data_IF_723489416052
#
_entry.id   IF_723489416052
#
_cell.length_a   1.000
_cell.length_b   1.000
_cell.length_c   1.000
_cell.angle_alpha   90.00
_cell.angle_beta   90.00
_cell.angle_gamma   90.00
#
_symmetry.space_group_name_H-M   'P 1'
#
loop_
_entity.id
_entity.type
_entity.pdbx_description
1 polymer ?
#
# COMPACT_ATOMS: atom_id res chain seq x y z
N UNK A 1 20.61 -10.14 1.97
CA UNK A 1 20.66 -10.95 2.92
C UNK A 1 19.60 -11.82 3.10
N UNK A 2 20.46 -13.06 3.20
CA UNK A 2 19.72 -14.19 2.95
C UNK A 2 18.11 -14.07 3.86
N UNK A 3 17.16 -14.65 3.70
CA UNK A 3 16.04 -15.15 4.41
C UNK A 3 15.88 -16.47 4.36
N UNK A 4 15.47 -16.83 5.97
CA UNK A 4 15.37 -18.08 6.25
C UNK A 4 13.73 -18.74 5.68
N UNK A 5 13.66 -19.44 5.04
CA UNK A 5 12.76 -20.11 4.67
C UNK A 5 11.54 -20.76 5.84
N UNK A 6 10.40 -20.53 6.07
CA UNK A 6 9.82 -20.76 7.02
C UNK A 6 8.61 -22.17 6.44
N UNK A 7 8.74 -21.84 5.15
CA UNK A 7 7.46 -23.11 4.75
C UNK A 7 7.81 -22.81 2.80
N UNK A 8 6.75 -23.32 2.41
CA UNK A 8 6.79 -23.40 0.80
C UNK A 8 5.76 -22.33 0.47
N UNK A 9 4.56 -22.47 0.86
CA UNK A 9 3.08 -21.76 0.15
C UNK A 9 2.54 -20.82 1.43
N UNK A 10 2.35 -19.76 1.62
CA UNK A 10 1.48 -18.87 2.13
C UNK A 10 0.40 -17.96 1.34
N UNK A 11 -1.26 -17.94 1.59
CA UNK A 11 -1.88 -17.88 1.21
C UNK A 11 -2.47 -16.75 1.85
N UNK A 12 -2.46 -15.46 1.39
CA UNK A 12 -3.44 -14.17 1.43
C UNK A 12 -4.67 -13.85 0.86
N UNK A 13 -5.50 -13.88 2.02
CA UNK A 13 -7.11 -13.40 1.37
C UNK A 13 -7.17 -12.21 1.81
N UNK A 14 -7.75 -12.02 0.69
CA UNK A 14 -7.95 -10.21 0.12
C UNK A 14 -6.46 -9.33 -0.27
N UNK A 15 -6.91 -8.56 -1.66
CA UNK A 15 -5.55 -8.04 -1.88
C UNK A 15 -6.12 -6.36 -1.83
N UNK A 16 -6.27 -5.84 -1.00
CA UNK A 16 -6.13 -4.37 -0.90
C UNK A 16 -4.84 -4.26 -0.24
N UNK A 17 -4.78 -2.95 0.52
CA UNK A 17 -3.14 -2.53 1.06
C UNK A 17 -2.92 -3.21 1.87
N UNK A 18 -3.65 -3.57 2.91
CA UNK A 18 -2.92 -4.73 4.25
C UNK A 18 -2.42 -6.01 3.23
N UNK A 19 -3.60 -7.00 2.68
CA UNK A 19 -3.28 -8.00 2.09
C UNK A 19 -1.96 -7.63 1.14
N UNK A 20 -2.06 -6.85 0.41
CA UNK A 20 -0.42 -6.66 -0.46
C UNK A 20 0.86 -5.98 0.26
N UNK A 21 0.73 -5.84 1.10
CA UNK A 21 1.68 -5.81 2.33
C UNK A 21 2.16 -7.04 2.33
N UNK A 22 1.08 -7.49 3.61
CA UNK A 22 1.21 -9.15 3.69
C UNK A 22 1.96 -10.15 3.20
N UNK A 23 1.51 -9.98 2.10
CA UNK A 23 2.16 -10.81 0.71
C UNK A 23 3.45 -10.33 0.53
N UNK A 24 4.23 -8.85 0.18
CA UNK A 24 5.60 -8.66 0.41
C UNK A 24 6.27 -9.14 1.70
N UNK A 25 5.45 -8.92 2.91
CA UNK A 25 6.49 -9.24 4.02
C UNK A 25 6.82 -11.06 4.11
N UNK A 26 5.59 -11.82 3.39
CA UNK A 26 5.60 -13.22 3.52
C UNK A 26 6.61 -13.42 2.49
N UNK A 27 6.67 -13.05 1.19
CA UNK A 27 7.46 -12.94 0.36
C UNK A 27 8.92 -13.14 0.37
N UNK A 28 9.21 -12.88 1.59
CA UNK A 28 10.73 -12.76 2.20
C UNK A 28 10.94 -14.04 3.05
N UNK A 29 9.79 -15.19 3.44
CA UNK A 29 10.27 -16.40 4.46
C UNK A 29 9.25 -17.51 3.57
N UNK A 30 8.86 -17.15 2.71
CA UNK A 30 7.86 -18.66 2.27
C UNK A 30 8.43 -18.14 0.59
N UNK A 31 8.64 -19.37 -0.23
CA UNK A 31 8.62 -19.99 -1.33
C UNK A 31 7.96 -19.34 -2.68
N UNK A 32 6.58 -19.32 -2.05
CA UNK A 32 5.46 -18.88 -3.11
C UNK A 32 4.08 -18.26 -2.41
N UNK A 33 3.76 -17.04 -2.11
CA UNK A 33 3.02 -16.35 -1.84
C UNK A 33 1.74 -16.54 -2.95
N UNK A 34 0.63 -16.66 -2.55
CA UNK A 34 -0.72 -16.48 -3.54
C UNK A 34 -1.95 -15.47 -2.61
N UNK A 35 -1.97 -14.55 -3.34
CA UNK A 35 -2.95 -13.60 -3.01
C UNK A 35 -4.31 -13.87 -3.44
N UNK A 36 -5.37 -14.11 -2.64
CA UNK A 36 -6.85 -14.23 -3.21
C UNK A 36 -7.57 -13.33 -2.79
N UNK A 37 -8.19 -12.94 -4.06
CA UNK A 37 -9.20 -11.43 -4.11
C UNK A 37 -10.27 -11.76 -4.85
N UNK A 38 -11.28 -11.62 -4.67
CA UNK A 38 -12.64 -11.90 -5.05
C UNK A 38 -12.83 -10.49 -6.21
N UNK A 39 -12.47 -9.49 -5.63
CA UNK A 39 -12.40 -8.51 -7.63
C UNK A 39 -11.53 -8.86 -8.78
N UNK A 40 -11.96 -8.62 -9.72
CA UNK A 40 -10.84 -8.58 -10.63
C UNK A 40 -9.01 -7.66 -10.65
N UNK A 41 -8.46 -7.62 -10.19
CA UNK A 41 -7.59 -6.63 -10.34
C UNK A 41 -7.41 -5.98 -11.32
N UNK A 42 -7.34 -4.58 -12.06
CA UNK A 42 -7.28 -4.04 -12.88
C UNK A 42 -6.03 -3.33 -13.22
N UNK A 43 -5.42 -3.67 -14.71
CA UNK A 43 -4.31 -3.57 -14.67
C UNK A 43 -3.39 -1.96 -14.74
N UNK A 44 -3.99 -1.26 -14.83
CA UNK A 44 -4.11 0.54 -14.22
C UNK A 44 -4.25 0.98 -12.82
N UNK A 45 -4.15 1.59 -12.08
CA UNK A 45 -5.11 2.37 -11.15
C UNK A 45 -6.57 2.80 -11.46
N UNK A 46 -7.26 2.08 -11.07
CA UNK A 46 -8.75 2.56 -11.31
C UNK A 46 -9.30 2.03 -9.35
N UNK A 47 -10.88 2.58 -9.53
CA UNK A 47 -11.33 2.31 -8.44
C UNK A 47 -12.15 1.12 -8.44
N UNK A 48 -12.01 0.18 -7.34
CA UNK A 48 -11.95 -1.27 -7.13
C UNK A 48 -13.52 -1.57 -6.24
N UNK A 49 -14.32 -2.36 -6.69
CA UNK A 49 -15.12 -2.59 -6.26
C UNK A 49 -15.51 -2.95 -4.80
N UNK A 50 -14.63 -3.94 -4.43
CA UNK A 50 -14.23 -4.47 -3.00
C UNK A 50 -13.86 -3.18 -1.90
N UNK A 51 -13.37 -2.25 -2.32
CA UNK A 51 -12.26 -1.21 -1.83
C UNK A 51 -13.34 0.24 -2.13
N UNK A 52 -14.53 0.07 -1.59
CA UNK A 52 -15.50 1.43 -1.91
C UNK A 52 -14.52 2.66 -0.87
N UNK A 53 -13.71 2.39 -0.03
CA UNK A 53 -12.69 3.85 0.50
C UNK A 53 -12.01 4.11 -0.30
N UNK A 54 -11.46 3.59 -1.67
CA UNK A 54 -10.38 4.21 -2.62
C UNK A 54 -11.04 5.52 -3.02
N UNK A 55 -11.96 5.90 -2.86
CA UNK A 55 -13.08 6.82 -3.51
C UNK A 55 -12.78 8.40 -2.64
N UNK A 56 -12.48 7.46 -1.30
CA UNK A 56 -12.77 9.13 -0.92
C UNK A 56 -10.91 9.11 -1.02
N UNK A 57 -10.49 10.75 0.02
CA UNK A 57 -9.20 11.70 -0.15
C UNK A 57 -8.49 10.61 1.46
N UNK A 58 -7.15 9.93 0.74
CA UNK A 58 -6.21 9.44 1.90
C UNK A 58 -4.96 9.62 1.88
N UNK A 59 -4.87 10.62 3.36
CA UNK A 59 -2.59 10.80 3.50
C UNK A 59 -2.18 9.52 3.84
N UNK A 60 -1.09 9.78 3.71
CA UNK A 60 0.10 8.11 4.00
C UNK A 60 1.05 9.62 4.80
N UNK A 61 1.06 9.23 5.86
CA UNK A 61 1.95 10.16 6.54
C UNK A 61 3.16 9.48 6.28
N UNK A 62 4.31 10.56 7.01
CA UNK A 62 5.67 10.68 6.45
C UNK A 62 5.98 9.40 7.35
N UNK A 63 5.88 8.38 8.23
CA UNK A 63 6.36 7.23 8.42
C UNK A 63 5.24 5.86 8.39
N UNK A 64 4.39 6.17 7.70
CA UNK A 64 3.77 4.79 6.66
C UNK A 64 4.52 4.95 5.74
N UNK A 65 4.31 6.61 4.70
CA UNK A 65 5.21 6.22 3.24
C UNK A 65 6.47 5.51 3.73
N UNK A 66 7.78 5.52 4.65
CA UNK A 66 9.04 5.21 4.41
C UNK A 66 8.93 3.58 4.60
N UNK A 67 7.83 3.61 5.53
CA UNK A 67 7.90 1.68 5.66
C UNK A 67 7.20 1.34 4.53
N UNK A 68 6.44 1.70 3.43
CA UNK A 68 5.99 0.97 1.96
C UNK A 68 7.24 1.20 1.13
N UNK A 69 7.71 2.36 1.66
CA UNK A 69 9.19 2.75 0.28
C UNK A 69 10.09 1.37 0.68
N UNK A 70 10.30 1.06 2.16
CA UNK A 70 11.05 0.32 2.60
C UNK A 70 10.66 -1.51 1.88
N UNK A 71 9.49 -1.22 2.06
CA UNK A 71 9.17 -2.99 1.04
C UNK A 71 8.91 -2.39 -0.13
N UNK A 72 8.78 -1.42 -1.04
CA UNK A 72 8.21 -1.66 -2.29
C UNK A 72 8.84 -0.19 -2.55
N UNK A 73 10.14 -0.41 -3.69
CA UNK A 73 11.46 0.45 -3.59
C UNK A 73 10.83 0.94 -5.10
N UNK A 74 10.67 2.50 -4.86
CA UNK A 74 10.36 3.25 -5.83
C UNK A 74 8.48 3.74 -5.76
N UNK A 75 7.70 3.23 -4.51
CA UNK A 75 6.70 3.78 -4.43
C UNK A 75 6.28 4.90 -4.55
N UNK A 76 7.12 6.10 -3.54
CA UNK A 76 7.08 7.53 -3.35
C UNK A 76 6.78 7.70 -4.76
N UNK A 77 7.68 7.97 -5.60
CA UNK A 77 8.11 8.05 -7.41
C UNK A 77 6.87 8.02 -7.69
N UNK A 78 6.49 6.43 -7.86
CA UNK A 78 5.52 6.15 -9.00
C UNK A 78 4.22 6.72 -7.98
N UNK A 79 3.81 7.21 -7.19
CA UNK A 79 2.77 8.03 -6.91
C UNK A 79 2.70 9.41 -7.47
N UNK A 80 3.86 9.75 -7.23
CA UNK A 80 3.84 10.81 -7.86
C UNK A 80 3.56 11.14 -9.15
N UNK A 81 4.01 10.49 -9.84
CA UNK A 81 4.03 10.17 -11.30
C UNK A 81 2.47 9.79 -11.77
N UNK A 82 1.98 9.19 -10.87
CA UNK A 82 0.30 9.02 -10.66
C UNK A 82 -0.60 10.18 -10.61
N UNK A 83 -0.21 11.77 -10.20
CA UNK A 83 -0.45 12.67 -9.92
C UNK A 83 -0.78 12.64 -8.29
N UNK A 84 -0.08 11.97 -7.36
CA UNK A 84 -0.31 12.04 -5.78
C UNK A 84 0.15 13.54 -5.40
N UNK A 85 -0.83 14.21 -5.07
CA UNK A 85 -0.21 15.78 -4.25
C UNK A 85 0.94 15.38 -2.78
N UNK A 86 1.69 15.70 -2.87
CA UNK A 86 2.61 16.20 -1.55
C UNK A 86 2.94 17.25 -1.31
N UNK A 87 3.20 17.03 0.48
CA UNK A 87 3.32 18.37 0.85
C UNK A 87 3.66 17.98 2.19
N UNK A 88 4.20 19.10 2.85
CA UNK A 88 5.37 19.07 4.43
C UNK A 88 3.73 19.44 5.59
N UNK A 89 3.72 18.62 6.27
CA UNK A 89 2.87 18.66 7.51
C UNK A 89 2.48 19.87 8.18
N UNK A 90 3.59 20.53 8.10
CA UNK A 90 3.65 21.32 9.16
C UNK A 90 3.76 22.73 8.51
N UNK A 91 4.71 22.87 7.55
CA UNK A 91 4.39 24.02 6.40
C UNK A 91 3.93 23.96 5.69
N UNK A 92 2.88 23.16 5.05
CA UNK A 92 2.15 23.74 3.85
C UNK A 92 0.54 23.11 4.12
N UNK A 93 0.20 22.04 5.38
CA UNK A 93 -1.06 21.95 5.69
C UNK A 93 -1.80 22.52 6.66
N UNK A 94 -3.09 23.34 6.49
CA UNK A 94 -3.70 23.96 7.58
C UNK A 94 -4.51 23.11 8.09
N UNK A 95 -4.69 22.71 9.33
CA UNK A 95 -5.36 22.20 10.36
C UNK A 95 -6.52 22.57 10.81
N UNK A 96 -7.85 22.44 10.58
CA UNK A 96 -9.23 23.33 11.02
C UNK A 96 -9.70 22.36 12.25
N UNK A 97 -9.83 22.74 13.06
CA UNK A 97 -10.41 22.08 14.30
C UNK A 97 -11.85 22.89 14.52
N UNK A 98 -12.92 22.49 14.79
CA UNK A 98 -14.18 22.86 14.87
C UNK A 98 -14.77 24.15 13.97
N UNK A 99 -14.11 24.15 12.85
CA UNK A 99 -14.35 25.66 11.93
C UNK A 99 -13.39 26.43 12.78
N UNK A 100 -12.55 26.22 12.99
CA UNK A 100 -11.38 27.68 13.75
C UNK A 100 -10.37 26.98 13.06
#
# INVERSE_FOLDING_TARGET
MGTTTIGDHAVVLGGSMAGLLAARVLAESYTRVTVVERDQLPAAAAQRRGVPQGRHVHALTPRGRELVEELFNGFTNELVAARAETGDELAQTRWLYSGQ
#
